data_IF_103082522333
#
_entry.id   IF_103082522333
#
_cell.length_a   1.000
_cell.length_b   1.000
_cell.length_c   1.000
_cell.angle_alpha   90.00
_cell.angle_beta   90.00
_cell.angle_gamma   90.00
#
_symmetry.space_group_name_H-M   'P 1'
#
loop_
_entity.id
_entity.type
_entity.pdbx_description
1 polymer ?
#
# COMPACT_ATOMS: atom_id res chain seq x y z
N UNK A 1 -6.24 9.04 25.22
CA UNK A 1 -5.74 7.94 24.29
C UNK A 1 -6.77 7.54 23.67
N UNK A 2 -6.18 7.76 22.44
CA UNK A 2 -7.75 7.53 21.70
C UNK A 2 -7.75 7.97 20.23
N UNK A 3 -6.58 8.58 19.73
CA UNK A 3 -6.67 9.15 18.26
C UNK A 3 -6.30 7.87 17.16
N UNK A 4 -5.04 7.28 17.99
CA UNK A 4 -4.58 6.29 16.67
C UNK A 4 -5.67 5.24 16.35
N UNK A 5 -6.59 4.91 17.63
CA UNK A 5 -7.52 3.59 17.58
C UNK A 5 -8.72 4.21 16.07
N UNK A 6 -9.09 5.36 16.35
CA UNK A 6 -9.97 5.93 15.59
C UNK A 6 -9.76 5.91 14.04
N UNK A 7 -8.52 5.85 13.91
CA UNK A 7 -7.49 6.11 12.39
C UNK A 7 -7.95 4.80 11.77
N UNK A 8 -7.58 3.97 12.30
CA UNK A 8 -7.36 2.49 12.15
C UNK A 8 -8.53 1.99 11.84
N UNK A 9 -9.21 2.12 12.72
CA UNK A 9 -11.10 2.25 12.46
C UNK A 9 -11.93 2.53 11.50
N UNK A 10 -11.26 3.63 11.02
CA UNK A 10 -12.41 4.65 10.00
C UNK A 10 -11.44 3.88 8.53
N UNK A 11 -9.89 3.37 8.66
CA UNK A 11 -9.24 3.22 7.41
C UNK A 11 -10.09 1.55 7.07
N UNK A 12 -9.99 0.99 8.08
CA UNK A 12 -10.49 -0.58 7.77
C UNK A 12 -11.75 -0.63 7.64
N UNK A 13 -12.90 -0.11 8.06
CA UNK A 13 -14.60 0.36 7.59
C UNK A 13 -14.11 0.78 6.20
N UNK A 14 -13.53 1.73 5.80
CA UNK A 14 -13.44 2.51 4.64
C UNK A 14 -12.87 1.20 3.27
N UNK A 15 -12.13 0.01 3.73
CA UNK A 15 -11.34 -0.45 2.56
C UNK A 15 -12.42 -1.78 2.87
N UNK A 16 -13.24 -2.31 3.97
CA UNK A 16 -14.00 -3.11 3.84
C UNK A 16 -15.48 -3.00 3.40
N UNK A 17 -15.78 -1.58 3.21
CA UNK A 17 -16.81 -1.31 2.24
C UNK A 17 -16.71 -1.48 0.49
N UNK A 18 -15.48 -1.33 0.28
CA UNK A 18 -14.72 -0.91 -0.92
C UNK A 18 -15.03 -2.21 -1.43
N UNK A 19 -14.09 -3.06 -0.64
CA UNK A 19 -13.80 -4.56 -1.11
C UNK A 19 -15.86 -5.35 -1.12
N UNK A 20 -16.23 -4.76 -0.61
CA UNK A 20 -17.96 -5.60 -0.43
C UNK A 20 -18.47 -5.06 -1.32
N UNK A 21 -18.28 -3.77 -2.13
CA UNK A 21 -19.11 -2.82 -3.52
C UNK A 21 -18.18 -3.41 -4.42
N UNK A 22 -16.96 -4.26 -4.36
CA UNK A 22 -16.67 -4.38 -5.71
C UNK A 22 -15.61 -3.50 -6.39
N UNK A 23 -15.35 -2.51 -5.52
CA UNK A 23 -14.95 -1.16 -6.13
C UNK A 23 -13.31 -1.53 -6.09
N UNK A 24 -12.84 -2.72 -5.43
CA UNK A 24 -11.62 -2.73 -4.79
C UNK A 24 -11.68 -4.03 -4.76
N UNK A 25 -10.31 -4.70 -5.30
CA UNK A 25 -9.75 -6.06 -4.74
C UNK A 25 -8.34 -5.77 -4.58
N UNK A 26 -8.34 -6.40 -2.96
CA UNK A 26 -7.26 -7.14 -2.49
C UNK A 26 -6.84 -7.89 -2.60
N UNK A 27 -4.75 -7.95 -3.04
CA UNK A 27 -4.32 -9.20 -3.47
C UNK A 27 -2.93 -8.31 -2.88
N UNK A 28 -2.72 -9.80 -1.96
CA UNK A 28 -1.23 -9.71 -1.38
C UNK A 28 -0.22 -9.59 -2.22
N UNK A 29 1.08 -8.20 -2.19
CA UNK A 29 2.22 -8.43 -2.71
C UNK A 29 3.26 -8.84 -1.47
N UNK A 30 4.29 -9.79 -1.96
CA UNK A 30 5.27 -9.95 -1.30
C UNK A 30 6.14 -8.78 -1.50
N UNK A 31 6.91 -8.38 -0.34
CA UNK A 31 7.65 -6.93 -0.32
C UNK A 31 8.92 -6.90 -1.67
N UNK A 32 9.65 -8.01 -1.94
CA UNK A 32 10.07 -7.98 -2.53
C UNK A 32 9.48 -7.07 -4.31
N UNK A 33 8.10 -7.14 -4.24
CA UNK A 33 7.90 -6.93 -5.35
C UNK A 33 6.80 -6.16 -5.60
N UNK A 34 6.62 -5.12 -4.20
CA UNK A 34 5.77 -4.06 -4.37
C UNK A 34 6.23 -2.72 -4.68
N UNK A 35 6.13 -2.66 -6.19
CA UNK A 35 6.89 -1.06 -6.66
C UNK A 35 6.32 -0.21 -6.25
N UNK A 36 5.14 0.15 -5.38
CA UNK A 36 5.20 1.48 -4.24
C UNK A 36 5.91 1.39 -3.12
N UNK A 37 7.04 0.95 -3.08
CA UNK A 37 7.90 0.80 -1.83
C UNK A 37 8.54 2.09 -2.44
N UNK A 38 8.75 2.60 -3.20
CA UNK A 38 10.07 3.57 -3.99
C UNK A 38 9.22 4.87 -3.24
N UNK A 39 8.12 4.72 -2.86
CA UNK A 39 7.23 6.12 -2.61
C UNK A 39 7.15 6.15 -0.94
N UNK A 40 7.48 5.16 -0.35
CA UNK A 40 7.07 4.87 1.25
C UNK A 40 8.10 4.03 1.82
N UNK A 41 9.12 3.96 1.46
CA UNK A 41 10.40 3.33 1.83
C UNK A 41 11.77 4.36 1.50
N UNK A 42 12.75 4.10 2.32
CA UNK A 42 14.19 4.41 1.72
C UNK A 42 15.23 3.22 1.17
N UNK A 43 14.86 2.54 0.04
CA UNK A 43 15.25 1.62 -0.53
C UNK A 43 16.60 1.70 -1.24
N UNK A 44 17.29 0.48 -0.96
CA UNK A 44 18.76 0.89 -1.49
C UNK A 44 18.92 1.10 -2.85
N UNK A 45 19.56 2.18 -4.15
CA UNK A 45 19.25 2.15 -5.18
C UNK A 45 18.97 1.49 -5.87
N UNK A 46 19.31 -0.19 -6.11
CA UNK A 46 19.14 -1.17 -6.94
C UNK A 46 17.16 -1.45 -7.21
N UNK A 47 17.61 -1.34 -5.77
CA UNK A 47 16.04 -1.61 -5.38
C UNK A 47 14.88 -0.56 -5.73
N UNK A 48 15.30 0.89 -5.82
CA UNK A 48 14.60 1.96 -6.22
C UNK A 48 14.56 1.67 -7.70
N UNK A 49 15.83 2.19 -8.41
CA UNK A 49 15.38 1.72 -9.85
C UNK A 49 14.91 0.85 -10.29
N UNK A 50 15.10 -0.86 -9.75
CA UNK A 50 13.96 -1.69 -9.98
C UNK A 50 12.45 -1.04 -10.20
N UNK A 51 11.71 -1.02 -9.20
CA UNK A 51 10.66 -0.61 -8.67
C UNK A 51 10.10 0.83 -9.46
N UNK A 52 11.20 1.81 -9.48
CA UNK A 52 10.96 2.67 -10.75
C UNK A 52 10.41 2.43 -11.88
N UNK A 53 11.16 1.72 -12.65
CA UNK A 53 11.08 1.11 -13.58
C UNK A 53 9.47 0.71 -13.72
N UNK A 54 9.40 -0.42 -12.83
CA UNK A 54 8.11 -1.24 -12.44
C UNK A 54 6.50 -0.31 -12.66
N UNK A 55 6.85 1.21 -12.29
CA UNK A 55 6.31 2.55 -12.09
C UNK A 55 5.78 3.04 -13.61
N UNK A 56 7.21 3.03 -14.14
CA UNK A 56 6.75 3.45 -15.83
C UNK A 56 7.59 5.16 -15.06
N UNK A 57 8.25 5.41 -14.19
CA UNK A 57 9.21 6.40 -14.36
C UNK A 57 10.19 6.34 -14.98
#
# INVERSE_FOLDING_TARGET
YHAHTKHIGIQDHFLQEKVVSGDLRLEYMPMGDQVADVLTKGLTMEKHELFSKGMGL
#
